data_IF_389054894646
#
_entry.id   IF_389054894646
#
_cell.length_a   1.000
_cell.length_b   1.000
_cell.length_c   1.000
_cell.angle_alpha   90.00
_cell.angle_beta   90.00
_cell.angle_gamma   90.00
#
_symmetry.space_group_name_H-M   'P 1'
#
loop_
_entity.id
_entity.type
_entity.pdbx_description
1 polymer ?
#
# COMPACT_ATOMS: atom_id res chain seq x y z
N UNK A 1 16.75 -6.86 -13.95
CA UNK A 1 17.42 -8.18 -14.25
C UNK A 1 16.48 -8.94 -14.25
N UNK A 2 14.88 -8.61 -14.44
CA UNK A 2 13.96 -9.65 -13.67
C UNK A 2 12.67 -10.07 -14.95
N UNK A 3 13.38 -9.74 -16.37
CA UNK A 3 12.54 -10.02 -17.25
C UNK A 3 12.50 -11.47 -18.73
N UNK A 4 12.92 -12.43 -17.89
CA UNK A 4 13.05 -13.52 -18.50
C UNK A 4 11.89 -14.86 -18.45
N UNK A 5 10.90 -14.94 -17.30
CA UNK A 5 10.02 -15.58 -17.12
C UNK A 5 8.38 -14.85 -17.47
N UNK A 6 8.74 -14.22 -19.12
CA UNK A 6 7.33 -14.09 -19.26
C UNK A 6 5.97 -15.23 -19.48
N UNK A 7 6.20 -16.62 -19.41
CA UNK A 7 5.26 -17.38 -19.29
C UNK A 7 4.68 -17.81 -18.13
N UNK A 8 4.75 -17.10 -17.11
CA UNK A 8 3.87 -16.87 -15.64
C UNK A 8 2.87 -15.87 -16.17
N UNK A 9 2.96 -15.21 -17.29
CA UNK A 9 2.34 -13.46 -17.32
C UNK A 9 0.61 -14.23 -17.83
N UNK A 10 0.80 -15.11 -18.62
CA UNK A 10 -0.31 -15.69 -19.27
C UNK A 10 -1.89 -15.87 -18.65
N UNK A 11 -1.14 -15.93 -17.22
CA UNK A 11 -2.05 -16.19 -15.67
C UNK A 11 -3.11 -14.66 -15.53
N UNK A 12 -2.70 -13.87 -16.08
CA UNK A 12 -3.48 -12.74 -15.35
C UNK A 12 -4.75 -11.95 -16.28
N UNK A 13 -5.09 -12.39 -16.88
CA UNK A 13 -6.24 -12.01 -17.75
C UNK A 13 -7.13 -12.10 -16.83
N UNK A 14 -7.80 -11.66 -16.00
CA UNK A 14 -8.27 -11.36 -14.87
C UNK A 14 -9.65 -10.44 -15.54
N UNK A 15 -10.85 -11.20 -15.11
CA UNK A 15 -12.19 -9.72 -15.96
C UNK A 15 -12.33 -9.25 -15.02
N UNK A 16 -12.71 -7.87 -16.05
CA UNK A 16 -13.23 -6.72 -15.22
C UNK A 16 -13.85 -6.88 -13.87
N UNK A 17 -15.05 -7.91 -14.03
CA UNK A 17 -15.96 -8.46 -12.45
C UNK A 17 -14.89 -8.79 -11.41
N UNK A 18 -13.84 -10.04 -11.96
CA UNK A 18 -12.95 -10.16 -10.86
C UNK A 18 -11.30 -9.28 -10.51
N UNK A 19 -11.53 -8.33 -11.53
CA UNK A 19 -10.51 -7.17 -10.95
C UNK A 19 -11.07 -6.83 -9.43
N UNK A 20 -12.42 -6.01 -10.07
CA UNK A 20 -12.99 -5.48 -9.03
C UNK A 20 -13.60 -5.95 -7.96
N UNK A 21 -13.29 -7.30 -7.67
CA UNK A 21 -13.59 -8.09 -6.58
C UNK A 21 -12.15 -8.06 -6.02
N UNK A 22 -11.33 -7.97 -6.74
CA UNK A 22 -9.89 -8.30 -5.90
C UNK A 22 -9.55 -6.88 -5.24
N UNK A 23 -9.53 -5.65 -6.07
CA UNK A 23 -9.81 -4.13 -5.36
C UNK A 23 -10.51 -4.12 -4.27
N UNK A 24 -11.77 -4.93 -4.33
CA UNK A 24 -12.78 -4.40 -2.93
C UNK A 24 -12.22 -4.98 -2.01
N UNK A 25 -11.56 -6.33 -2.34
CA UNK A 25 -11.01 -7.50 -1.43
C UNK A 25 -10.08 -6.85 -0.45
N UNK A 26 -8.99 -6.46 -1.21
CA UNK A 26 -7.83 -5.51 -0.63
C UNK A 26 -8.11 -4.24 -0.06
N UNK A 27 -8.91 -3.17 -0.56
CA UNK A 27 -9.42 -2.31 0.15
C UNK A 27 -9.81 -2.69 1.22
N UNK A 28 -10.98 -3.21 2.14
CA UNK A 28 -11.81 -4.15 2.89
C UNK A 28 -10.52 -4.38 3.51
N UNK A 29 -9.74 -5.39 3.37
CA UNK A 29 -8.56 -5.88 4.45
C UNK A 29 -7.51 -4.53 4.76
N UNK A 30 -7.71 -3.74 3.63
CA UNK A 30 -6.18 -3.33 4.22
C UNK A 30 -6.70 -1.81 5.01
N UNK A 31 -7.98 -1.38 4.89
CA UNK A 31 -9.01 -0.28 5.67
C UNK A 31 -9.21 -1.17 7.17
N UNK A 32 -9.17 -2.45 7.37
CA UNK A 32 -9.63 -3.28 8.88
C UNK A 32 -7.89 -3.22 9.56
N UNK A 33 -7.07 -3.38 8.42
CA UNK A 33 -5.83 -4.03 9.11
C UNK A 33 -4.96 -2.42 9.25
N UNK A 34 -5.23 -1.52 8.99
CA UNK A 34 -4.97 -0.04 9.32
C UNK A 34 -4.46 0.30 10.77
N UNK A 35 -6.14 0.36 11.72
CA UNK A 35 -6.65 0.84 12.39
C UNK A 35 -6.33 -0.20 13.35
N UNK A 36 -6.37 -1.55 12.75
CA UNK A 36 -5.65 -3.05 13.94
C UNK A 36 -4.14 -2.55 13.95
N UNK A 37 -3.23 -2.30 13.26
CA UNK A 37 -1.76 -2.05 13.71
C UNK A 37 -1.99 -0.89 14.68
N UNK A 38 -2.37 0.50 14.62
CA UNK A 38 -2.56 1.34 15.84
C UNK A 38 -3.28 0.59 16.91
N UNK A 39 -4.39 0.12 17.06
CA UNK A 39 -4.80 -0.84 18.21
C UNK A 39 -3.76 -1.58 18.68
N UNK A 40 -2.92 -2.53 18.22
CA UNK A 40 -1.72 -3.49 18.28
C UNK A 40 -0.75 -2.87 19.28
N UNK A 41 -0.39 -1.80 17.89
CA UNK A 41 0.68 -0.58 18.79
C UNK A 41 0.22 0.23 20.07
N UNK A 42 -0.59 0.42 20.40
CA UNK A 42 -1.05 0.94 21.38
C UNK A 42 -1.32 0.13 22.61
N UNK A 43 -1.63 -1.18 22.19
CA UNK A 43 -1.82 -2.47 23.80
C UNK A 43 -0.21 -2.43 24.01
N UNK A 44 0.52 -3.01 22.79
CA UNK A 44 2.00 -2.78 23.56
C UNK A 44 2.39 -1.80 24.08
N UNK A 45 2.32 -0.51 23.96
CA UNK A 45 2.88 0.54 24.55
C UNK A 45 2.06 0.58 26.23
N UNK A 46 1.04 -0.09 26.25
CA UNK A 46 0.20 -0.07 27.35
C UNK A 46 1.06 -0.98 28.46
N UNK A 47 1.01 -2.08 27.60
CA UNK A 47 1.90 -3.38 28.15
C UNK A 47 3.41 -3.12 28.84
N UNK A 48 4.08 -2.72 28.17
CA UNK A 48 5.59 -2.47 27.98
C UNK A 48 5.99 -0.91 27.55
N UNK A 49 5.90 -0.29 29.27
CA UNK A 49 6.20 1.19 29.13
C UNK A 49 7.12 1.46 28.64
N UNK A 50 8.30 0.44 28.55
CA UNK A 50 9.62 0.85 28.26
C UNK A 50 10.35 0.71 26.97
N UNK A 51 9.03 0.71 26.04
CA UNK A 51 9.56 0.62 24.61
C UNK A 51 8.35 1.72 23.97
N UNK A 52 9.06 2.77 24.64
CA UNK A 52 8.21 4.25 23.94
C UNK A 52 8.24 4.71 22.55
N UNK A 53 7.29 4.32 21.22
CA UNK A 53 8.05 5.30 20.24
C UNK A 53 8.34 6.95 20.28
N UNK A 54 9.27 7.30 19.04
CA UNK A 54 9.60 9.15 19.01
C UNK A 54 9.48 9.39 20.85
N UNK A 55 8.73 10.45 20.72
CA UNK A 55 7.94 10.71 22.14
C UNK A 55 8.67 10.15 22.93
N UNK A 56 8.13 9.02 23.93
CA UNK A 56 8.50 8.20 24.97
C UNK A 56 10.07 8.21 24.96
N UNK A 57 10.88 8.62 24.64
CA UNK A 57 11.94 8.18 24.21
C UNK A 57 13.01 9.32 25.27
N UNK A 58 12.22 10.89 24.79
CA UNK A 58 12.16 11.72 25.56
C UNK A 58 12.07 12.04 27.03
N UNK A 59 11.31 11.16 27.28
CA UNK A 59 10.73 10.62 29.15
C UNK A 59 11.45 10.07 29.47
N UNK A 60 12.98 9.42 29.45
CA UNK A 60 14.02 9.20 30.17
C UNK A 60 12.99 7.12 30.38
N UNK A 61 12.39 6.56 29.68
CA UNK A 61 12.02 5.27 29.64
C UNK A 61 12.88 4.30 29.48
N UNK A 62 13.03 3.69 30.86
CA UNK A 62 14.10 2.58 30.73
C UNK A 62 15.52 2.75 31.24
N UNK A 63 16.18 3.36 32.32
CA UNK A 63 17.00 2.75 32.74
C UNK A 63 16.98 0.87 32.61
N UNK A 64 17.88 0.25 32.05
CA UNK A 64 18.24 -1.09 32.65
C UNK A 64 17.74 -1.61 33.60
N UNK A 65 17.81 -1.03 35.05
CA UNK A 65 17.64 -2.03 36.13
C UNK A 65 15.91 -1.53 36.68
N UNK A 66 15.18 -1.28 36.03
CA UNK A 66 13.59 -1.23 36.21
C UNK A 66 13.32 -0.13 37.48
N UNK A 67 14.73 0.62 37.86
CA UNK A 67 14.01 1.78 39.15
C UNK A 67 13.25 2.76 38.66
N UNK A 68 12.07 3.15 38.93
CA UNK A 68 11.45 4.22 39.11
C UNK A 68 12.41 5.02 39.21
N UNK A 69 13.16 6.05 37.90
CA UNK A 69 13.79 7.15 38.59
C UNK A 69 13.17 8.27 39.11
N UNK A 70 11.96 8.43 39.50
CA UNK A 70 11.05 8.93 40.57
C UNK A 70 10.44 8.04 41.76
N UNK A 71 11.33 7.81 42.62
CA UNK A 71 10.18 7.73 43.55
C UNK A 71 9.37 8.65 44.06
N UNK A 72 7.75 8.65 43.81
CA UNK A 72 7.25 9.46 44.24
C UNK A 72 6.07 9.46 43.32
N UNK A 73 5.70 8.34 42.42
CA UNK A 73 4.79 9.01 41.12
C UNK A 73 3.39 9.33 41.77
N UNK A 74 3.75 10.49 41.54
CA UNK A 74 1.66 11.46 41.58
C UNK A 74 0.71 11.02 40.55
N UNK A 75 -0.41 10.95 41.08
CA UNK A 75 -1.41 10.72 40.06
C UNK A 75 -1.19 11.40 38.46
N UNK A 76 -0.41 12.76 38.50
CA UNK A 76 -0.69 13.83 37.83
C UNK A 76 0.48 12.53 37.10
N UNK A 77 1.66 12.77 37.37
CA UNK A 77 2.45 11.96 36.76
C UNK A 77 2.13 10.42 35.49
N UNK A 78 1.50 10.13 36.26
CA UNK A 78 0.62 8.21 35.40
C UNK A 78 -0.54 9.19 34.12
N UNK A 79 -1.33 9.95 34.67
CA UNK A 79 -1.65 10.29 33.75
C UNK A 79 -1.02 10.82 32.88
N UNK A 80 -0.12 12.05 32.38
CA UNK A 80 0.48 12.70 32.02
C UNK A 80 1.15 11.93 31.04
N UNK A 81 1.63 10.65 31.16
CA UNK A 81 2.63 9.30 30.92
C UNK A 81 1.69 8.78 30.16
N UNK A 82 0.27 8.65 30.60
CA UNK A 82 -0.43 7.64 29.78
C UNK A 82 -1.03 8.56 28.61
N UNK A 83 -1.49 9.74 28.65
CA UNK A 83 -1.92 10.70 27.34
C UNK A 83 -0.81 10.68 26.83
N UNK A 84 0.78 11.33 27.20
CA UNK A 84 1.67 11.40 25.69
C UNK A 84 1.42 9.63 25.19
N UNK A 85 1.49 8.67 25.56
CA UNK A 85 1.59 7.06 25.03
C UNK A 85 0.30 7.09 24.15
N UNK A 86 -0.88 7.71 24.34
CA UNK A 86 -2.17 7.72 23.72
C UNK A 86 -1.41 8.86 22.52
N UNK A 87 -1.20 10.13 22.47
CA UNK A 87 -0.13 10.84 21.62
C UNK A 87 0.16 9.94 20.50
N UNK A 88 1.05 9.70 21.10
CA UNK A 88 2.34 8.98 20.16
C UNK A 88 1.73 8.04 19.36
N UNK A 89 0.99 7.19 20.02
CA UNK A 89 0.36 6.02 19.27
C UNK A 89 -1.23 6.35 18.46
N UNK A 90 -1.41 7.67 18.57
CA UNK A 90 -2.51 8.52 17.74
C UNK A 90 -2.00 9.08 16.67
N UNK A 91 -0.44 9.89 16.71
CA UNK A 91 0.33 10.36 15.44
C UNK A 91 0.72 9.37 15.01
N UNK A 92 1.50 7.98 15.32
CA UNK A 92 1.91 6.68 14.58
C UNK A 92 0.30 6.44 13.58
N UNK A 93 -0.52 5.93 15.00
CA UNK A 93 -1.93 5.60 13.28
C UNK A 93 -2.25 6.47 12.40
N UNK A 94 -2.14 7.57 12.34
CA UNK A 94 -2.86 8.65 11.73
C UNK A 94 -1.76 8.88 10.52
N UNK A 95 -0.59 8.77 10.69
CA UNK A 95 1.19 8.93 9.64
C UNK A 95 0.69 7.91 9.08
N UNK A 96 0.46 6.55 9.52
CA UNK A 96 0.14 5.00 8.55
C UNK A 96 -0.92 4.82 8.09
N UNK A 97 -2.18 5.32 8.67
CA UNK A 97 -3.45 5.38 7.56
C UNK A 97 -3.18 6.94 6.45
N UNK A 98 -2.83 7.91 6.49
CA UNK A 98 -2.27 8.92 5.46
C UNK A 98 -1.25 7.71 4.64
N UNK A 99 -0.10 7.09 4.84
CA UNK A 99 0.74 6.23 4.14
C UNK A 99 -0.28 5.35 3.22
N UNK A 100 -1.22 4.66 4.24
CA UNK A 100 -2.40 3.65 3.62
C UNK A 100 -3.20 4.24 2.42
N UNK A 101 -3.79 5.19 2.82
CA UNK A 101 -4.67 5.98 1.95
C UNK A 101 -4.31 6.25 0.84
N UNK A 102 -3.09 6.61 0.60
CA UNK A 102 -2.49 7.57 -0.25
C UNK A 102 -1.70 5.96 -2.02
N UNK A 103 -1.37 5.19 -0.86
CA UNK A 103 -1.05 3.67 -1.56
C UNK A 103 -1.87 2.83 -2.08
N UNK A 104 -2.82 2.69 -1.23
CA UNK A 104 -4.44 1.82 -1.69
C UNK A 104 -5.46 2.76 -2.15
N UNK A 105 -6.10 3.71 -1.57
CA UNK A 105 -6.94 4.05 -2.18
C UNK A 105 -6.75 5.08 -3.35
N UNK A 106 -5.56 5.94 -3.05
CA UNK A 106 -5.64 6.82 -4.52
C UNK A 106 -5.10 6.42 -5.40
N UNK A 107 -4.10 5.24 -5.09
CA UNK A 107 -3.42 4.53 -6.71
C UNK A 107 -3.80 3.44 -7.08
N UNK A 108 -4.66 2.24 -6.59
CA UNK A 108 -5.14 1.67 -6.94
C UNK A 108 -6.30 1.62 -7.34
N UNK A 109 -7.09 2.67 -6.81
CA UNK A 109 -8.64 3.02 -7.33
C UNK A 109 -8.54 3.71 -8.62
N UNK A 110 -7.30 4.22 -8.84
CA UNK A 110 -7.13 5.04 -9.80
C UNK A 110 -6.62 4.14 -11.42
N UNK A 111 -5.37 3.31 -10.78
CA UNK A 111 -5.06 2.07 -11.99
C UNK A 111 -6.22 1.32 -12.42
N UNK A 112 -7.37 0.78 -11.44
CA UNK A 112 -8.58 0.38 -11.66
C UNK A 112 -9.59 1.31 -12.34
N UNK A 113 -9.51 2.28 -11.82
CA UNK A 113 -10.23 3.55 -13.44
C UNK A 113 -10.20 3.67 -14.56
N UNK A 114 -8.25 3.64 -14.72
CA UNK A 114 -7.86 3.77 -15.97
C UNK A 114 -8.37 2.08 -16.68
N UNK A 115 -8.14 1.06 -15.78
CA UNK A 115 -7.86 -0.27 -16.64
C UNK A 115 -9.35 -0.57 -16.98
N UNK A 116 -10.44 -0.14 -16.19
CA UNK A 116 -11.80 0.11 -16.83
C UNK A 116 -12.57 0.66 -17.99
N UNK A 117 -11.41 2.36 -17.89
CA UNK A 117 -11.69 3.07 -18.97
C UNK A 117 -11.07 2.46 -20.62
N UNK A 118 -9.97 1.72 -20.13
CA UNK A 118 -9.26 0.84 -21.42
C UNK A 118 -9.91 -0.18 -21.67
N UNK A 119 -11.29 -0.78 -20.89
CA UNK A 119 -11.78 -1.95 -21.51
C UNK A 119 -13.10 -1.46 -21.75
N UNK A 120 -13.77 -0.34 -21.67
CA UNK A 120 -14.39 0.31 -22.41
C UNK A 120 -14.45 0.90 -23.49
N UNK A 121 -12.92 1.62 -23.35
CA UNK A 121 -12.29 1.75 -25.32
C UNK A 121 -12.46 0.79 -26.14
N UNK A 122 -11.96 -0.46 -25.67
CA UNK A 122 -12.41 -1.76 -26.27
C UNK A 122 -13.54 -2.05 -26.59
N UNK A 123 -14.64 -1.98 -25.98
CA UNK A 123 -15.82 -2.18 -26.53
C UNK A 123 -16.42 -1.52 -27.27
N UNK A 124 -15.81 0.04 -27.64
CA UNK A 124 -16.65 0.93 -28.25
C UNK A 124 -15.90 0.78 -29.49
N UNK A 125 -14.07 0.38 -29.26
CA UNK A 125 -13.62 -0.10 -30.63
C UNK A 125 -14.10 -1.18 -31.49
N UNK A 126 -14.80 -2.13 -30.79
CA UNK A 126 -15.86 -3.70 -31.25
C UNK A 126 -16.64 -3.01 -31.86
N UNK A 127 -16.93 -4.15 -32.90
CA UNK A 127 -18.37 -4.74 -33.57
C UNK A 127 -19.10 -2.72 -33.78
N UNK A 128 -19.36 -2.47 -34.79
CA UNK A 128 -20.79 -1.47 -35.09
C UNK A 128 -21.44 -0.81 -34.24
N UNK A 129 -20.26 0.06 -33.27
CA UNK A 129 -20.62 1.09 -32.84
C UNK A 129 -20.05 2.53 -33.60
N UNK A 130 -21.46 3.12 -33.80
CA UNK A 130 -21.84 4.39 -34.34
C UNK A 130 -21.07 5.63 -33.86
N UNK A 131 -20.00 5.72 -32.94
CA UNK A 131 -19.67 6.43 -32.33
C UNK A 131 -18.45 6.75 -33.54
N UNK A 132 -18.97 7.89 -33.86
CA UNK A 132 -17.89 8.67 -34.72
C UNK A 132 -16.12 8.74 -34.82
N UNK A 133 -15.36 8.32 -35.69
CA UNK A 133 -14.01 8.00 -35.78
C UNK A 133 -13.26 9.56 -34.71
N UNK A 134 -13.83 10.83 -34.71
CA UNK A 134 -13.46 11.96 -33.82
C UNK A 134 -13.74 11.81 -32.22
N UNK A 135 -14.70 11.40 -32.03
CA UNK A 135 -14.71 10.94 -30.58
C UNK A 135 -14.03 9.96 -30.17
N UNK A 136 -13.42 8.86 -31.08
CA UNK A 136 -12.96 8.11 -30.33
C UNK A 136 -11.60 7.91 -30.24
N UNK A 137 -11.14 9.23 -30.66
CA UNK A 137 -9.79 9.92 -30.88
C UNK A 137 -9.58 10.98 -29.91
N UNK A 138 -10.79 11.88 -29.71
CA UNK A 138 -10.80 12.56 -28.26
C UNK A 138 -10.63 11.95 -27.33
N UNK A 139 -11.42 10.97 -27.03
CA UNK A 139 -11.41 10.03 -25.83
C UNK A 139 -10.47 9.76 -25.43
N UNK A 140 -9.76 9.17 -26.33
CA UNK A 140 -8.19 8.72 -25.73
C UNK A 140 -6.94 9.41 -26.24
N UNK A 141 -7.15 10.69 -26.29
CA UNK A 141 -6.20 11.98 -25.63
C UNK A 141 -6.02 12.23 -24.65
N UNK A 142 -7.43 12.40 -24.51
CA UNK A 142 -7.83 12.46 -22.76
C UNK A 142 -6.76 11.32 -21.70
N UNK A 143 -7.65 10.05 -22.34
CA UNK A 143 -6.80 9.07 -21.30
C UNK A 143 -4.90 8.78 -21.84
N UNK A 144 -4.88 9.41 -22.16
CA UNK A 144 -3.20 9.12 -22.55
C UNK A 144 -3.06 10.35 -22.12
N UNK A 145 -3.37 11.21 -22.01
CA UNK A 145 -2.59 12.56 -21.01
C UNK A 145 -3.03 12.15 -19.14
N UNK A 146 -4.09 11.79 -18.92
CA UNK A 146 -4.22 11.11 -17.77
C UNK A 146 -3.41 10.00 -17.52
N UNK A 147 -3.22 8.83 -18.28
CA UNK A 147 -2.22 8.08 -18.02
C UNK A 147 -0.63 8.45 -18.38
N UNK A 148 -0.48 9.40 -18.58
CA UNK A 148 1.05 10.48 -18.73
C UNK A 148 1.24 11.13 -17.11
N UNK A 149 0.08 11.76 -16.62
CA UNK A 149 0.13 12.37 -15.68
C UNK A 149 0.08 11.31 -14.71
N UNK A 150 -0.61 9.67 -14.23
CA UNK A 150 -0.63 9.00 -13.60
C UNK A 150 1.02 8.27 -13.61
N UNK A 151 1.46 8.07 -14.66
CA UNK A 151 2.84 7.49 -14.72
C UNK A 151 3.55 8.15 -13.93
N UNK A 152 3.72 9.60 -14.47
CA UNK A 152 4.61 10.39 -13.95
C UNK A 152 4.82 10.31 -12.43
N UNK A 153 3.22 10.46 -11.59
CA UNK A 153 3.13 10.37 -10.31
C UNK A 153 3.67 9.38 -10.02
N UNK A 154 2.93 8.46 -10.15
CA UNK A 154 3.24 7.18 -9.60
C UNK A 154 4.32 6.38 -9.65
N UNK A 155 5.39 6.52 -11.30
CA UNK A 155 6.94 6.24 -11.57
C UNK A 155 7.90 7.28 -10.64
N UNK A 156 7.52 8.25 -10.47
CA UNK A 156 8.56 9.53 -9.76
C UNK A 156 8.59 9.27 -8.34
N UNK A 157 7.37 9.19 -7.27
CA UNK A 157 7.09 9.25 -6.71
C UNK A 157 6.90 7.89 -5.74
N UNK A 158 5.97 7.15 -6.30
CA UNK A 158 5.09 5.90 -5.45
C UNK A 158 6.16 4.86 -5.64
N UNK A 159 6.48 4.24 -6.86
CA UNK A 159 7.13 3.28 -7.20
C UNK A 159 8.26 3.56 -6.30
N UNK A 160 9.32 4.28 -6.38
CA UNK A 160 10.59 4.28 -6.08
C UNK A 160 10.34 4.15 -4.23
N UNK A 161 9.47 4.83 -3.79
CA UNK A 161 9.10 4.73 -2.38
C UNK A 161 8.39 3.59 -1.79
N UNK A 162 7.60 2.82 -2.27
CA UNK A 162 7.59 1.61 -1.98
C UNK A 162 8.35 0.37 -3.08
N UNK A 163 8.98 0.08 -3.88
CA UNK A 163 9.81 -0.27 -3.36
C UNK A 163 11.35 -0.46 -2.71
N UNK A 164 11.79 0.54 -2.22
CA UNK A 164 12.42 1.03 -1.41
C UNK A 164 12.19 0.65 0.27
N UNK A 165 11.10 1.46 0.58
CA UNK A 165 10.40 1.02 1.91
C UNK A 165 9.97 -0.22 2.26
N UNK A 166 9.40 -0.67 1.23
CA UNK A 166 8.68 -1.92 1.70
C UNK A 166 9.76 -3.21 2.18
N UNK A 167 10.62 -3.55 0.94
CA UNK A 167 11.71 -4.33 1.56
C UNK A 167 12.34 -4.28 2.70
N UNK A 168 12.71 -2.91 2.37
CA UNK A 168 13.32 -2.29 3.81
C UNK A 168 12.82 -2.93 5.51
N UNK A 169 11.18 -2.14 5.60
CA UNK A 169 10.55 -3.19 6.61
C UNK A 169 10.42 -4.58 6.73
N UNK A 170 10.66 -4.87 5.42
CA UNK A 170 10.58 -6.73 5.54
C UNK A 170 11.23 -7.64 5.91
N UNK A 171 12.34 -6.97 5.82
CA UNK A 171 14.33 -7.03 6.09
C UNK A 171 13.75 -7.53 7.58
N UNK A 172 14.35 -5.91 7.80
CA UNK A 172 13.77 -5.47 9.13
C UNK A 172 12.81 -5.93 10.09
N UNK A 173 11.65 -6.66 9.74
CA UNK A 173 10.37 -7.30 10.54
C UNK A 173 11.06 -9.43 10.91
N UNK A 174 11.65 -9.39 9.42
CA UNK A 174 12.06 -10.70 9.70
C UNK A 174 13.38 -10.59 10.36
N UNK A 175 13.95 -10.22 10.22
CA UNK A 175 15.15 -10.58 11.19
C UNK A 175 14.85 -10.19 12.58
N UNK A 176 13.70 -9.47 13.05
CA UNK A 176 13.32 -8.85 14.45
C UNK A 176 12.77 -10.30 14.98
N UNK A 177 12.15 -10.94 13.72
CA UNK A 177 11.31 -12.31 13.88
C UNK A 177 12.42 -13.18 14.18
N UNK A 178 13.10 -13.55 13.72
CA UNK A 178 14.09 -14.63 13.59
C UNK A 178 15.15 -14.32 14.63
N UNK A 179 15.37 -13.14 14.67
CA UNK A 179 16.76 -13.20 16.01
C UNK A 179 16.19 -13.07 17.49
N UNK A 180 15.23 -12.26 17.02
CA UNK A 180 14.52 -11.71 18.71
C UNK A 180 13.25 -12.51 19.06
N UNK A 181 12.72 -13.82 18.20
CA UNK A 181 11.65 -14.34 18.81
C UNK A 181 11.25 -14.71 20.17
N UNK A 182 12.49 -15.06 20.86
CA UNK A 182 13.03 -15.60 22.35
C UNK A 182 12.68 -14.36 23.40
N UNK A 183 12.92 -13.46 22.79
CA UNK A 183 12.89 -11.83 24.08
C UNK A 183 11.77 -11.34 23.62
N UNK A 184 11.31 -11.31 22.80
CA UNK A 184 10.10 -10.83 22.15
C UNK A 184 9.07 -11.00 23.40
N UNK A 185 8.31 -10.02 24.02
CA UNK A 185 6.96 -10.28 24.73
C UNK A 185 6.13 -11.30 24.23
N UNK A 186 5.38 -11.92 23.88
CA UNK A 186 4.63 -12.53 23.05
C UNK A 186 3.29 -11.82 22.47
N UNK A 187 2.98 -10.64 23.32
CA UNK A 187 1.90 -9.72 22.50
C UNK A 187 2.56 -8.95 21.93
N UNK A 188 3.65 -8.43 21.33
CA UNK A 188 4.49 -8.21 20.52
C UNK A 188 4.84 -8.69 19.12
N UNK A 189 4.87 -10.24 19.11
CA UNK A 189 5.28 -11.08 18.33
C UNK A 189 4.29 -10.44 16.88
N UNK A 190 2.61 -10.53 17.19
CA UNK A 190 2.15 -10.63 15.94
C UNK A 190 2.30 -9.62 15.27
N UNK A 191 2.93 -8.50 15.71
CA UNK A 191 2.74 -7.32 14.83
C UNK A 191 3.69 -7.50 13.64
N UNK A 192 4.90 -8.31 13.75
CA UNK A 192 5.75 -8.28 12.73
C UNK A 192 5.34 -9.20 11.28
N UNK A 193 4.89 -9.85 11.76
CA UNK A 193 4.25 -11.34 10.76
C UNK A 193 3.35 -10.33 9.80
N UNK A 194 2.44 -9.83 10.60
CA UNK A 194 1.43 -8.73 10.48
C UNK A 194 1.60 -7.52 9.35
N UNK A 195 3.01 -6.89 9.57
CA UNK A 195 3.27 -6.13 9.08
C UNK A 195 4.37 -6.69 7.59
N UNK A 196 4.64 -7.65 7.68
CA UNK A 196 5.46 -8.02 6.97
C UNK A 196 4.24 -8.69 5.51
N UNK A 197 2.91 -9.50 6.00
CA UNK A 197 2.13 -9.73 5.43
C UNK A 197 1.77 -8.64 4.49
N UNK A 198 1.13 -7.48 5.22
CA UNK A 198 0.83 -6.31 4.44
C UNK A 198 2.02 -5.43 3.59
N UNK A 199 2.93 -5.60 4.04
CA UNK A 199 4.07 -5.27 2.62
C UNK A 199 4.33 -6.48 1.92
N UNK A 200 3.70 -7.19 2.14
CA UNK A 200 4.58 -8.86 0.66
C UNK A 200 3.23 -8.17 0.06
N UNK A 201 1.71 -8.30 0.60
CA UNK A 201 0.61 -8.32 0.17
C UNK A 201 0.61 -6.83 -0.75
N UNK A 202 0.92 -5.56 -0.38
CA UNK A 202 1.31 -4.28 -0.86
C UNK A 202 1.86 -4.20 -2.35
N UNK A 203 3.41 -4.85 -1.96
CA UNK A 203 4.16 -5.04 -3.80
C UNK A 203 3.53 -6.07 -4.33
N UNK A 204 3.13 -7.21 -4.20
CA UNK A 204 1.98 -8.56 -5.02
C UNK A 204 0.99 -7.66 -5.75
N UNK A 205 0.20 -6.86 -5.25
CA UNK A 205 -0.98 -5.94 -5.80
C UNK A 205 -0.34 -4.99 -6.69
N UNK A 206 0.80 -4.32 -6.19
CA UNK A 206 1.57 -2.53 -6.72
C UNK A 206 1.96 -3.61 -8.13
N UNK A 207 2.71 -4.69 -8.33
CA UNK A 207 3.63 -5.19 -9.23
C UNK A 207 2.72 -5.89 -10.46
N UNK A 208 1.14 -6.18 -9.50
CA UNK A 208 0.68 -7.06 -10.57
C UNK A 208 -0.48 -5.95 -11.23
N UNK A 209 -0.71 -4.63 -10.57
CA UNK A 209 -1.66 -3.96 -11.36
C UNK A 209 -0.83 -3.25 -12.54
N UNK A 210 0.71 -3.01 -12.28
CA UNK A 210 1.40 -2.27 -12.81
C UNK A 210 1.52 -3.00 -13.85
N UNK A 211 2.10 -4.94 -14.07
CA UNK A 211 2.24 -5.32 -15.41
C UNK A 211 1.05 -5.45 -16.31
N UNK A 212 -0.42 -5.13 -15.05
CA UNK A 212 -1.81 -5.44 -16.01
C UNK A 212 -1.69 -4.68 -17.21
N UNK A 213 -1.50 -3.15 -16.68
CA UNK A 213 -1.59 -1.37 -17.35
C UNK A 213 -0.52 -1.75 -18.37
N UNK A 214 0.69 -2.11 -17.93
CA UNK A 214 1.30 -2.49 -19.14
C UNK A 214 1.19 -2.99 -20.27
N UNK A 215 0.76 -4.36 -20.06
CA UNK A 215 0.11 -5.57 -21.10
C UNK A 215 -0.61 -5.03 -21.95
N UNK A 216 -2.10 -4.31 -21.09
CA UNK A 216 -2.94 -4.11 -21.69
C UNK A 216 -2.82 -2.63 -22.80
N UNK A 217 -1.89 -1.51 -21.98
CA UNK A 217 -1.52 -0.15 -22.94
C UNK A 217 -0.72 -0.74 -24.32
N UNK A 218 0.46 -1.65 -24.34
CA UNK A 218 0.97 -2.18 -25.50
C UNK A 218 -0.03 -2.89 -26.45
N UNK A 219 -1.32 -3.65 -26.36
CA UNK A 219 -1.66 -4.55 -26.62
C UNK A 219 -3.05 -3.71 -27.48
N UNK A 220 -3.43 -2.46 -26.57
CA UNK A 220 -3.88 -1.49 -27.22
C UNK A 220 -3.49 -0.86 -28.31
N UNK A 221 -2.28 -0.20 -28.32
CA UNK A 221 -1.43 0.60 -29.59
C UNK A 221 -1.10 -0.38 -30.67
N UNK A 222 -0.88 -1.54 -30.39
CA UNK A 222 -0.51 -2.14 -31.26
C UNK A 222 -2.48 -2.94 -32.36
N UNK A 223 -3.34 -2.63 -31.65
CA UNK A 223 -4.32 -3.09 -32.25
C UNK A 223 -4.57 -1.78 -33.05
N UNK A 224 -4.41 -0.21 -32.73
CA UNK A 224 -4.13 0.59 -33.69
C UNK A 224 -3.70 0.54 -35.17
N UNK A 225 -2.28 0.30 -34.34
CA UNK A 225 -1.40 -0.01 -35.85
C UNK A 225 -1.66 -0.32 -37.23
N UNK A 226 -2.82 -1.45 -36.59
CA UNK A 226 -3.26 -2.65 -37.72
C UNK A 226 -4.71 -2.32 -37.94
N UNK A 227 -5.49 -1.35 -38.03
CA UNK A 227 -6.29 -0.86 -38.27
C UNK A 227 -6.11 0.01 -39.98
N UNK A 228 -6.53 -0.33 -41.19
CA UNK A 228 -6.13 -0.22 -42.31
C UNK A 228 -6.85 1.17 -42.91
N UNK A 229 -7.86 2.35 -42.17
CA UNK A 229 -8.42 3.26 -42.09
C UNK A 229 -7.84 4.34 -41.96
N UNK A 230 -6.33 4.53 -41.14
CA UNK A 230 -5.82 6.14 -40.94
C UNK A 230 -4.75 6.38 -41.97
N UNK A 231 -4.39 5.75 -43.10
CA UNK A 231 -3.78 6.00 -43.99
C UNK A 231 -4.77 6.01 -45.43
#
# INVERSE_FOLDING_TARGET
MWCTNLRALTIFHLSQSQRNAVVRKVLIFMNIMCPGIGVIRMRRLFADSCNPPYLGFLLGYCSSCGEQLISGETLRFKLMKSLLVVLDGYHCSVFAFKAFFLIFNVTIVSVGCILDYLDILKRISGVASNVGLTTRIGLYRCLQVLEKQLNNTLSTRVIPTVMIIAPIIQIFCSVVLIKYSSFLPSKGFVTYPFTTCVCFTSCMVFETFAAQLGVQSVKQYHSWLTEKRLT
#
